data_IF_847202000813
#
_entry.id   IF_847202000813
#
_cell.length_a   1.000
_cell.length_b   1.000
_cell.length_c   1.000
_cell.angle_alpha   90.00
_cell.angle_beta   90.00
_cell.angle_gamma   90.00
#
_symmetry.space_group_name_H-M   'P 1'
#
loop_
_entity.id
_entity.type
_entity.pdbx_description
1 polymer ?
#
# COMPACT_ATOMS: atom_id res chain seq x y z
N UNK A 1 4.05 18.54 -16.39
CA UNK A 1 5.12 17.90 -15.83
C UNK A 1 4.79 17.56 -13.97
N UNK A 2 5.19 18.39 -12.97
CA UNK A 2 4.88 18.10 -11.94
C UNK A 2 3.70 16.81 -11.41
N UNK A 3 2.66 16.85 -12.09
CA UNK A 3 1.60 15.55 -12.04
C UNK A 3 2.20 14.24 -12.22
N UNK A 4 2.55 14.50 -13.81
CA UNK A 4 3.53 12.83 -14.61
C UNK A 4 4.66 12.63 -13.20
N UNK A 5 6.02 13.60 -13.73
CA UNK A 5 6.30 13.25 -11.41
C UNK A 5 6.11 12.53 -10.42
N UNK A 6 4.88 13.14 -10.00
CA UNK A 6 4.23 12.90 -8.76
C UNK A 6 3.46 11.45 -9.06
N UNK A 7 2.74 10.78 -10.25
CA UNK A 7 2.36 9.86 -10.60
C UNK A 7 3.33 8.95 -10.69
N UNK A 8 4.49 9.04 -11.29
CA UNK A 8 6.15 8.12 -11.39
C UNK A 8 6.28 7.77 -9.98
N UNK A 9 6.58 8.73 -9.19
CA UNK A 9 7.07 8.60 -8.28
C UNK A 9 6.24 8.04 -7.27
N UNK A 10 4.81 8.22 -7.24
CA UNK A 10 4.05 7.62 -6.25
C UNK A 10 3.67 6.05 -6.41
N UNK A 11 3.65 5.66 -8.01
CA UNK A 11 3.32 4.45 -8.17
C UNK A 11 5.01 3.23 -7.73
N UNK A 12 6.24 4.17 -8.24
CA UNK A 12 7.49 3.65 -7.54
C UNK A 12 7.54 3.21 -5.89
N UNK A 13 7.07 4.43 -5.51
CA UNK A 13 6.58 3.78 -3.87
C UNK A 13 5.93 2.71 -3.49
N UNK A 14 4.51 2.69 -4.46
CA UNK A 14 3.79 1.44 -4.71
C UNK A 14 4.40 -0.04 -5.03
N UNK A 15 4.94 0.43 -5.78
CA UNK A 15 5.78 -1.16 -6.38
C UNK A 15 6.77 -1.87 -5.33
N UNK A 16 7.49 -0.97 -4.45
CA UNK A 16 8.75 -0.80 -3.48
C UNK A 16 7.74 -1.46 -2.38
N UNK A 17 6.54 -0.79 -2.43
CA UNK A 17 5.91 -1.82 -1.09
C UNK A 17 5.64 -3.08 -1.25
N UNK A 18 4.83 -2.98 -2.61
CA UNK A 18 4.52 -4.48 -2.85
C UNK A 18 5.69 -5.58 -2.63
N UNK A 19 6.87 -4.98 -3.41
CA UNK A 19 7.82 -5.84 -3.60
C UNK A 19 8.32 -6.32 -2.16
N UNK A 20 8.08 -5.31 -0.91
CA UNK A 20 8.79 -5.99 0.27
C UNK A 20 7.50 -6.95 0.59
N UNK A 21 6.36 -6.68 0.65
CA UNK A 21 5.18 -7.28 1.55
C UNK A 21 6.01 -9.10 0.71
N UNK A 22 6.00 -8.78 -0.81
CA UNK A 22 6.19 -10.28 -1.38
C UNK A 22 7.19 -11.17 -1.22
N UNK A 23 8.45 -10.25 -0.78
CA UNK A 23 9.51 -10.68 0.03
C UNK A 23 9.85 -11.66 0.92
N UNK A 24 9.24 -10.68 1.55
CA UNK A 24 9.28 -10.68 3.55
C UNK A 24 8.35 -12.11 3.73
N UNK A 25 7.38 -11.55 2.94
CA UNK A 25 6.10 -13.00 3.52
C UNK A 25 6.54 -14.43 3.13
N UNK A 26 7.62 -14.08 2.24
CA UNK A 26 8.11 -15.72 1.83
C UNK A 26 9.40 -16.18 2.37
N UNK A 27 9.79 -15.52 3.82
CA UNK A 27 10.56 -15.37 4.54
C UNK A 27 10.52 -15.20 5.75
N UNK A 28 9.41 -14.42 6.34
CA UNK A 28 8.87 -14.41 7.83
C UNK A 28 7.71 -14.92 7.69
N UNK A 29 7.21 -15.99 8.65
CA UNK A 29 5.57 -16.29 8.55
C UNK A 29 4.51 -15.31 9.70
N UNK A 30 4.91 -14.24 10.02
CA UNK A 30 4.65 -13.20 10.74
C UNK A 30 4.60 -12.07 10.17
N UNK A 31 5.42 -12.05 8.82
CA UNK A 31 5.06 -10.89 7.63
C UNK A 31 3.71 -10.36 7.81
N UNK A 32 3.34 -9.28 7.38
CA UNK A 32 1.76 -8.84 7.15
C UNK A 32 1.23 -9.36 5.61
N UNK A 33 0.21 -9.96 5.91
CA UNK A 33 -0.51 -10.82 4.64
C UNK A 33 -1.43 -9.74 3.74
N UNK A 34 -0.97 -8.67 3.29
CA UNK A 34 -2.11 -7.76 2.76
C UNK A 34 -3.03 -8.44 1.32
N UNK A 35 -2.39 -9.04 0.82
CA UNK A 35 -2.67 -9.78 -0.35
C UNK A 35 -4.25 -10.47 0.07
N UNK A 36 -3.96 -11.21 1.32
CA UNK A 36 -5.59 -11.88 2.40
C UNK A 36 -6.50 -10.83 2.30
N UNK A 37 -6.03 -9.86 2.59
CA UNK A 37 -6.98 -8.84 3.28
C UNK A 37 -7.63 -7.94 2.25
N UNK A 38 -6.54 -7.82 1.18
CA UNK A 38 -7.24 -7.31 -0.11
C UNK A 38 -7.99 -8.47 -0.99
N UNK A 39 -8.14 -9.50 -0.94
CA UNK A 39 -8.73 -10.75 -1.50
C UNK A 39 -10.10 -10.93 -0.62
N UNK A 40 -9.97 -10.45 0.50
CA UNK A 40 -11.52 -10.88 1.35
C UNK A 40 -11.91 -9.56 0.78
N UNK A 41 -11.58 -7.50 0.31
CA UNK A 41 -12.17 -6.98 0.58
C UNK A 41 -12.68 -6.62 -0.84
N UNK A 42 -12.16 -7.27 -1.65
CA UNK A 42 -12.54 -7.64 -3.12
C UNK A 42 -13.83 -8.49 -3.47
N UNK A 43 -13.59 -9.73 -2.61
CA UNK A 43 -14.55 -10.89 -2.51
C UNK A 43 -15.78 -10.01 -1.73
N UNK A 44 -15.80 -9.49 -1.05
CA UNK A 44 -16.67 -8.84 -0.15
C UNK A 44 -17.53 -7.61 -0.99
N UNK A 45 -16.53 -7.20 -1.69
CA UNK A 45 -17.22 -5.83 -2.50
C UNK A 45 -18.22 -6.51 -3.51
N UNK A 46 -17.15 -7.07 -4.63
CA UNK A 46 -18.08 -7.61 -5.53
C UNK A 46 -19.28 -8.62 -5.46
N UNK A 47 -19.25 -9.09 -4.17
CA UNK A 47 -20.62 -10.26 -3.56
C UNK A 47 -21.67 -8.92 -3.18
N UNK A 48 -21.45 -7.99 -2.52
CA UNK A 48 -22.85 -7.03 -2.61
C UNK A 48 -22.78 -6.15 -3.41
N UNK A 49 -22.20 -6.43 -4.84
CA UNK A 49 -22.66 -5.45 -5.89
C UNK A 49 -23.69 -6.98 -6.75
N UNK A 50 -23.77 -8.09 -6.18
CA UNK A 50 -24.32 -9.12 -6.80
C UNK A 50 -23.53 -9.90 -8.09
N UNK A 51 -22.10 -9.57 -7.90
CA UNK A 51 -21.09 -9.82 -9.19
C UNK A 51 -20.35 -11.14 -8.58
N UNK A 52 -19.94 -12.21 -9.71
CA UNK A 52 -19.12 -13.08 -9.12
C UNK A 52 -17.60 -12.63 -9.07
N UNK A 53 -17.05 -12.78 -7.83
CA UNK A 53 -15.59 -12.56 -8.06
C UNK A 53 -14.82 -13.63 -8.10
N UNK A 54 -13.49 -13.21 -8.79
CA UNK A 54 -12.67 -14.22 -9.22
C UNK A 54 -12.48 -14.86 -8.29
N UNK A 55 -11.73 -16.38 -8.89
CA UNK A 55 -11.13 -17.14 -7.61
C UNK A 55 -9.65 -17.57 -7.97
N UNK A 56 -9.31 -17.81 -7.12
CA UNK A 56 -7.63 -18.36 -7.33
C UNK A 56 -6.61 -17.33 -7.61
N UNK A 57 -5.57 -17.49 -8.07
CA UNK A 57 -4.74 -16.89 -8.81
C UNK A 57 -4.68 -15.22 -9.74
N UNK A 58 -6.55 -15.46 -10.34
CA UNK A 58 -7.19 -14.06 -10.61
C UNK A 58 -7.52 -13.28 -9.54
N UNK A 59 -8.00 -13.97 -8.29
CA UNK A 59 -7.94 -12.97 -7.46
C UNK A 59 -7.12 -12.34 -6.91
N UNK A 60 -6.19 -12.76 -6.73
CA UNK A 60 -4.88 -12.09 -6.09
C UNK A 60 -4.17 -11.33 -7.33
N UNK A 61 -4.24 -11.56 -8.62
CA UNK A 61 -3.55 -10.97 -9.45
C UNK A 61 -4.70 -9.18 -9.33
N UNK A 62 -6.01 -9.61 -9.61
CA UNK A 62 -7.07 -8.52 -9.73
C UNK A 62 -6.86 -7.45 -8.04
N UNK A 63 -6.67 -8.17 -7.23
CA UNK A 63 -6.18 -7.32 -5.66
C UNK A 63 -4.37 -6.64 -5.84
N UNK A 64 -3.71 -7.49 -6.06
CA UNK A 64 -2.39 -6.84 -6.33
C UNK A 64 -2.43 -5.75 -7.05
N UNK A 65 -3.51 -5.74 -8.45
CA UNK A 65 -3.89 -4.68 -9.37
C UNK A 65 -4.06 -3.30 -8.39
N UNK A 66 -5.08 -3.81 -7.94
CA UNK A 66 -6.36 -2.72 -7.19
C UNK A 66 -5.00 -2.44 -6.45
N UNK A 67 -4.20 -2.98 -5.98
CA UNK A 67 -3.35 -2.42 -4.23
C UNK A 67 -2.13 -1.67 -5.12
N UNK A 68 -1.62 -1.54 -6.19
CA UNK A 68 -0.34 -1.35 -6.69
C UNK A 68 -1.20 0.55 -7.33
N UNK A 69 -2.84 0.53 -7.67
CA UNK A 69 -3.33 1.20 -8.36
C UNK A 69 -3.44 2.58 -7.32
N UNK A 70 -4.16 1.44 -6.06
CA UNK A 70 -4.62 2.57 -4.89
C UNK A 70 -3.47 3.49 -3.97
N UNK A 71 -2.72 2.55 -3.85
CA UNK A 71 -1.69 3.41 -3.21
C UNK A 71 -0.48 3.94 -3.99
N UNK A 72 -0.37 3.26 -5.61
CA UNK A 72 0.65 4.57 -6.79
C UNK A 72 -0.41 5.98 -6.33
N UNK A 73 -1.61 5.64 -6.54
CA UNK A 73 -2.40 6.91 -6.87
C UNK A 73 -2.45 7.87 -5.16
N UNK A 74 -2.27 7.16 -4.23
CA UNK A 74 -2.09 7.57 -2.69
C UNK A 74 -0.90 8.27 -2.52
N UNK A 75 0.24 7.61 -2.85
CA UNK A 75 1.52 8.06 -3.03
C UNK A 75 1.91 9.04 -3.65
N UNK A 76 1.48 9.36 -5.09
CA UNK A 76 1.31 10.59 -5.74
C UNK A 76 0.89 11.75 -5.45
N UNK A 77 0.01 11.58 -4.16
CA UNK A 77 -0.60 12.75 -3.47
C UNK A 77 0.59 13.36 -2.83
N UNK A 78 1.86 12.81 -2.24
CA UNK A 78 2.99 12.99 -1.43
C UNK A 78 4.19 14.16 -2.30
N UNK A 79 3.79 14.04 -4.10
CA UNK A 79 4.42 15.02 -4.34
C UNK A 79 3.45 16.09 -5.38
N UNK A 80 2.26 16.29 -4.71
CA UNK A 80 1.52 17.10 -4.78
C UNK A 80 2.22 18.57 -4.33
N UNK A 81 2.03 19.79 -4.89
CA UNK A 81 2.58 21.37 -4.64
C UNK A 81 4.06 21.35 -4.21
N UNK A 82 4.35 21.93 -3.06
CA UNK A 82 5.98 22.06 -2.82
C UNK A 82 7.15 21.07 -2.13
N UNK A 83 7.90 21.21 -2.61
CA UNK A 83 9.01 20.12 -2.14
C UNK A 83 9.28 20.49 -0.81
N UNK A 84 8.96 21.61 -0.05
CA UNK A 84 9.15 21.73 0.96
C UNK A 84 8.96 20.14 2.05
N UNK A 85 9.96 19.76 2.75
CA UNK A 85 9.76 18.41 3.72
C UNK A 85 9.18 17.48 3.21
N UNK A 86 9.61 17.50 1.56
CA UNK A 86 9.13 16.12 0.85
C UNK A 86 9.21 14.72 1.36
N UNK A 87 10.09 14.48 2.48
CA UNK A 87 10.47 12.98 3.20
C UNK A 87 9.71 13.02 4.37
N UNK A 88 9.66 14.35 5.17
CA UNK A 88 8.29 14.38 6.33
C UNK A 88 7.01 13.91 5.46
N UNK A 89 6.32 14.47 4.22
CA UNK A 89 5.76 14.42 4.34
C UNK A 89 5.18 13.01 3.65
N UNK A 90 6.36 12.21 2.86
CA UNK A 90 6.43 10.64 2.70
C UNK A 90 6.92 10.10 4.09
N UNK A 91 6.88 10.08 4.78
CA UNK A 91 6.68 9.16 6.21
C UNK A 91 5.51 9.82 6.87
N UNK A 92 4.98 10.71 6.98
CA UNK A 92 3.18 10.97 7.36
C UNK A 92 2.38 10.46 6.83
N UNK A 93 2.30 10.42 5.66
CA UNK A 93 1.83 9.60 4.55
C UNK A 93 1.69 8.09 4.68
N UNK A 94 3.10 7.39 4.91
CA UNK A 94 2.91 6.04 5.12
C UNK A 94 2.54 5.64 6.28
N UNK A 95 3.10 6.60 7.43
CA UNK A 95 2.23 6.29 8.70
C UNK A 95 1.24 5.93 8.90
N UNK A 96 -0.43 6.88 8.06
CA UNK A 96 -1.55 7.11 8.04
C UNK A 96 -1.66 5.98 7.33
N UNK A 97 -1.33 5.68 6.20
CA UNK A 97 -1.74 4.57 5.58
C UNK A 97 -1.55 3.46 6.30
N UNK A 98 -0.14 3.20 6.82
CA UNK A 98 0.05 1.54 7.15
C UNK A 98 -0.82 2.12 8.60
N UNK A 99 -1.28 2.45 9.92
CA UNK A 99 -2.04 2.62 10.37
C UNK A 99 -3.91 2.66 10.30
N UNK A 100 -3.95 3.00 8.81
CA UNK A 100 -4.88 2.83 8.23
C UNK A 100 -5.37 1.32 7.95
N UNK A 101 -4.11 0.47 7.59
CA UNK A 101 -4.12 -0.62 7.21
C UNK A 101 -4.56 -1.80 7.92
N UNK A 102 -4.04 -1.29 9.44
CA UNK A 102 -4.20 -2.00 10.96
C UNK A 102 -5.21 -1.75 11.24
N UNK A 103 -5.91 -0.79 11.29
CA UNK A 103 -7.25 -0.23 12.44
C UNK A 103 -8.68 0.19 11.03
N UNK A 104 -8.86 0.11 9.83
CA UNK A 104 -9.59 0.14 9.20
C UNK A 104 -10.38 -1.24 9.12
N UNK A 105 -9.64 -2.68 8.80
CA UNK A 105 -10.04 -3.86 8.45
C UNK A 105 -11.42 -4.23 9.01
N UNK A 106 -11.39 -4.38 10.77
CA UNK A 106 -12.27 -4.88 11.51
C UNK A 106 -13.53 -4.00 11.67
N UNK A 107 -13.50 -2.38 11.15
CA UNK A 107 -14.37 -1.50 11.55
C UNK A 107 -15.32 -1.69 10.29
N UNK A 108 -14.35 -2.39 8.85
CA UNK A 108 -15.66 -2.80 7.55
C UNK A 108 -16.01 -4.24 7.48
N UNK A 109 -15.65 -4.60 8.91
CA UNK A 109 -15.97 -6.09 8.80
C UNK A 109 -15.23 -7.37 8.01
N UNK A 110 -13.95 -6.76 7.70
CA UNK A 110 -13.21 -7.54 7.17
C UNK A 110 -11.86 -8.38 8.60
N UNK A 111 -11.37 -9.69 8.27
CA UNK A 111 -10.33 -10.17 9.35
C UNK A 111 -8.99 -9.38 9.35
N UNK A 112 -8.91 -8.33 10.12
CA UNK A 112 -7.68 -8.21 10.55
C UNK A 112 -6.43 -8.79 10.41
N UNK A 113 -6.78 -9.81 11.21
CA UNK A 113 -5.38 -10.93 11.72
C UNK A 113 -4.57 -10.85 10.91
N UNK A 114 -4.45 -10.90 9.61
CA UNK A 114 -3.40 -10.96 8.91
C UNK A 114 -2.85 -9.85 8.44
N UNK A 115 -2.69 -8.84 9.55
CA UNK A 115 -1.90 -7.55 9.50
C UNK A 115 -2.00 -6.84 11.10
N UNK A 116 -2.63 -7.54 11.61
CA UNK A 116 -2.72 -7.47 13.05
C UNK A 116 -2.28 -8.64 13.80
N UNK A 117 -1.78 -9.61 13.84
CA UNK A 117 -1.53 -11.20 14.23
C UNK A 117 -0.27 -11.07 15.54
N UNK A 118 0.19 -10.43 15.40
CA UNK A 118 1.06 -9.75 16.10
C UNK A 118 2.03 -8.01 16.13
N UNK A 119 2.31 -7.72 17.33
CA UNK A 119 3.00 -6.47 17.48
C UNK A 119 4.39 -6.38 16.41
N UNK A 120 4.74 -7.54 16.28
CA UNK A 120 5.80 -7.62 15.07
C UNK A 120 5.12 -7.11 13.93
N UNK A 121 4.02 -7.49 13.88
CA UNK A 121 3.20 -7.78 12.05
C UNK A 121 2.67 -6.63 12.05
N UNK A 122 2.12 -5.92 13.27
CA UNK A 122 1.71 -4.44 13.16
C UNK A 122 2.97 -3.53 13.04
N UNK A 123 3.76 -3.67 13.21
CA UNK A 123 5.08 -2.77 13.12
C UNK A 123 5.55 -3.13 11.76
N UNK A 124 5.90 -4.15 11.32
CA UNK A 124 5.83 -4.13 9.79
C UNK A 124 5.07 -4.22 8.77
N UNK A 125 3.71 -3.83 9.22
CA UNK A 125 2.61 -3.15 8.08
C UNK A 125 3.15 -1.80 8.22
N UNK A 126 3.04 -0.94 9.71
CA UNK A 126 3.60 0.36 9.10
C UNK A 126 4.89 0.67 8.65
N UNK A 127 6.03 -0.13 9.29
CA UNK A 127 7.05 0.32 8.32
C UNK A 127 7.14 -0.24 6.69
N UNK A 128 6.28 -0.49 6.27
CA UNK A 128 6.24 -0.96 4.67
C UNK A 128 6.05 0.13 4.16
N UNK A 129 4.63 0.46 4.47
CA UNK A 129 3.91 1.73 4.07
C UNK A 129 4.81 3.04 4.32
N UNK A 130 5.64 3.22 5.05
CA UNK A 130 6.92 4.38 5.43
C UNK A 130 7.85 4.23 4.43
N UNK A 131 8.30 2.78 4.13
CA UNK A 131 9.23 2.77 3.33
C UNK A 131 8.73 3.41 1.52
N UNK A 132 7.30 3.00 1.59
CA UNK A 132 6.57 3.41 -0.25
C UNK A 132 6.53 4.64 -0.18
N UNK A 133 6.81 5.58 1.60
CA UNK A 133 6.17 6.69 1.07
C UNK A 133 7.64 7.57 1.28
N UNK A 134 8.78 6.87 1.06
CA UNK A 134 9.67 7.43 1.60
C UNK A 134 10.81 7.00 -0.14
N UNK A 135 10.33 6.20 -0.24
CA UNK A 135 10.98 5.90 -2.04
C UNK A 135 10.29 7.04 -3.08
N UNK A 136 9.06 7.48 -2.50
CA UNK A 136 8.24 7.85 -3.12
C UNK A 136 8.77 9.10 -3.30
N UNK A 137 9.02 9.82 -2.03
CA UNK A 137 9.71 10.85 -1.65
C UNK A 137 11.16 11.17 -2.12
N UNK A 138 12.01 10.10 -2.56
CA UNK A 138 13.41 10.12 -3.33
C UNK A 138 12.90 10.03 -4.43
N UNK A 139 12.03 9.23 -5.06
CA UNK A 139 12.08 9.74 -6.69
C UNK A 139 11.40 11.21 -7.42
N UNK A 140 10.86 11.32 -6.67
CA UNK A 140 9.96 12.93 -6.63
C UNK A 140 11.42 13.60 -6.74
N UNK A 141 12.56 13.62 -5.92
CA UNK A 141 13.19 14.72 -5.64
C UNK A 141 14.35 14.36 -6.65
N UNK A 142 14.56 13.45 -7.07
CA UNK A 142 15.37 13.03 -8.24
C UNK A 142 14.67 13.49 -9.50
N UNK A 143 13.54 13.63 -9.95
CA UNK A 143 13.06 13.65 -11.12
C UNK A 143 12.60 14.82 -11.07
N UNK A 144 12.80 15.71 -10.04
CA UNK A 144 12.16 17.38 -10.43
C UNK A 144 13.57 17.93 -10.39
N UNK A 145 15.26 17.21 -10.43
CA UNK A 145 16.07 18.23 -10.09
C UNK A 145 16.60 17.42 -11.30
N UNK A 146 16.30 16.21 -12.26
CA UNK A 146 16.96 16.21 -13.75
C UNK A 146 15.46 17.44 -14.41
#
# INVERSE_FOLDING_TARGET
MKLLQSLLAGFAGAAALNILHESVRQLDPDAPRIDLLGEQALSKSMKKLNLDAPRGNNLYLATLAGDIISNGLYYSAIGLGDRKNIYLKGAIAGITAGLGAINIPDQVGLDDTPVTKTNKTKILTVAWYVIGGLVTAAVFNRLKKA
#
